data_IF_536948002730
#
_entry.id   IF_536948002730
#
_cell.length_a   1.000
_cell.length_b   1.000
_cell.length_c   1.000
_cell.angle_alpha   90.00
_cell.angle_beta   90.00
_cell.angle_gamma   90.00
#
_symmetry.space_group_name_H-M   'P 1'
#
loop_
_entity.id
_entity.type
_entity.pdbx_description
1 polymer ?
#
# COMPACT_ATOMS: atom_id res chain seq x y z
N UNK A 1 9.81 -6.30 9.66
CA UNK A 1 10.17 -4.06 9.23
C UNK A 1 9.03 -4.11 8.69
N UNK A 2 8.31 -3.39 8.84
CA UNK A 2 7.39 -2.30 7.91
C UNK A 2 7.67 -1.05 7.75
N UNK A 3 7.20 -0.68 6.65
CA UNK A 3 8.36 0.51 5.81
C UNK A 3 6.61 1.33 5.03
N UNK A 4 6.18 2.27 6.70
CA UNK A 4 5.46 3.37 6.43
C UNK A 4 5.07 3.83 5.16
N UNK A 5 4.17 4.22 4.23
CA UNK A 5 3.90 5.57 3.01
C UNK A 5 5.30 5.73 2.90
N UNK A 6 6.30 4.83 1.71
CA UNK A 6 7.48 5.50 1.67
C UNK A 6 7.53 6.69 0.86
N UNK A 7 6.43 6.74 -0.12
CA UNK A 7 6.57 7.53 -1.13
C UNK A 7 5.69 8.95 -0.83
N UNK A 8 5.76 9.06 0.85
CA UNK A 8 4.96 10.11 1.30
C UNK A 8 6.04 11.16 1.31
N UNK A 9 5.43 12.54 0.80
CA UNK A 9 7.09 13.70 0.55
C UNK A 9 7.86 13.95 1.82
N UNK A 10 7.21 13.81 3.04
CA UNK A 10 8.76 13.77 4.19
C UNK A 10 9.38 12.10 4.06
N UNK A 11 8.59 11.39 3.67
CA UNK A 11 9.90 9.94 3.85
C UNK A 11 10.38 9.91 2.45
N UNK A 12 9.96 10.43 1.23
CA UNK A 12 10.65 10.17 -0.33
C UNK A 12 11.42 9.64 -0.82
N UNK A 13 11.12 7.92 -0.05
CA UNK A 13 11.78 7.37 -1.11
C UNK A 13 11.12 7.04 -2.50
N UNK A 14 12.40 6.82 -3.40
CA UNK A 14 11.87 6.36 -4.44
C UNK A 14 11.90 5.23 -4.88
N UNK A 15 11.26 4.80 -5.94
CA UNK A 15 10.83 3.65 -6.12
C UNK A 15 11.82 2.48 -6.26
N UNK A 16 12.88 2.62 -6.91
CA UNK A 16 13.92 1.78 -6.95
C UNK A 16 14.85 1.44 -5.85
N UNK A 17 14.29 2.68 -4.82
CA UNK A 17 15.05 2.42 -3.39
C UNK A 17 14.24 1.38 -2.50
N UNK A 18 12.74 1.64 -2.72
CA UNK A 18 11.65 0.49 -2.20
C UNK A 18 12.37 -1.16 -2.65
N UNK A 19 12.50 -1.28 -4.06
CA UNK A 19 12.57 -2.03 -4.87
C UNK A 19 13.78 -2.67 -3.97
N UNK A 20 14.76 -2.10 -3.85
CA UNK A 20 16.01 -2.30 -3.18
C UNK A 20 16.11 -3.16 -1.89
N UNK A 21 15.29 -2.69 -1.55
CA UNK A 21 15.04 -2.61 0.21
C UNK A 21 14.58 -4.14 0.19
N UNK A 22 13.27 -4.14 -0.50
CA UNK A 22 12.35 -5.41 -0.03
C UNK A 22 13.80 -6.55 -0.83
N UNK A 23 14.30 -6.55 -1.99
CA UNK A 23 15.28 -7.39 -2.16
C UNK A 23 16.07 -7.82 -1.09
N UNK A 24 16.90 -6.78 -0.60
CA UNK A 24 17.56 -6.83 0.22
C UNK A 24 17.93 -7.06 1.79
N UNK A 25 16.55 -7.07 2.13
CA UNK A 25 15.94 -7.36 3.61
C UNK A 25 14.80 -7.26 2.95
N UNK A 26 14.30 -7.89 4.54
CA UNK A 26 13.16 -8.84 5.15
C UNK A 26 12.36 -7.53 5.49
N UNK A 27 11.78 -6.52 4.14
CA UNK A 27 10.72 -5.55 4.82
C UNK A 27 9.03 -5.86 4.10
N UNK A 28 8.34 -5.14 4.97
CA UNK A 28 6.97 -5.06 4.54
C UNK A 28 6.35 -3.42 3.83
N UNK A 29 6.36 -3.12 2.98
CA UNK A 29 5.80 -1.64 2.74
C UNK A 29 4.70 -1.61 2.47
N UNK A 30 4.30 -0.47 3.36
CA UNK A 30 2.71 -0.18 3.76
C UNK A 30 2.02 0.83 2.99
N UNK A 31 1.52 0.03 1.62
CA UNK A 31 1.58 1.54 0.85
C UNK A 31 -0.19 1.44 1.08
N UNK A 32 -0.51 2.83 1.20
CA UNK A 32 -1.83 3.49 1.19
C UNK A 32 -2.64 4.01 0.71
N UNK A 33 -3.88 4.49 0.53
CA UNK A 33 -5.06 4.98 -0.48
C UNK A 33 -4.37 6.29 -0.74
N UNK A 34 -4.54 6.82 0.01
CA UNK A 34 -3.98 8.24 0.18
C UNK A 34 -2.90 9.05 0.56
N UNK A 35 -2.57 9.56 -0.24
CA UNK A 35 -0.95 10.49 0.28
C UNK A 35 -0.94 12.15 0.38
N UNK A 36 0.01 12.85 0.73
CA UNK A 36 0.78 14.03 0.39
C UNK A 36 1.84 13.74 -0.23
N UNK A 37 1.38 14.01 -1.05
CA UNK A 37 2.78 14.11 -2.68
C UNK A 37 3.03 15.26 -2.48
N UNK A 38 2.82 16.02 -1.82
CA UNK A 38 3.31 18.12 -1.99
C UNK A 38 2.48 18.38 -2.27
N UNK A 39 2.60 19.68 -1.70
CA UNK A 39 1.40 20.49 -1.76
C UNK A 39 0.22 20.73 -0.90
N UNK A 40 0.05 20.10 -0.20
CA UNK A 40 -1.15 20.17 1.30
C UNK A 40 -2.04 19.42 1.33
N UNK A 41 -2.15 18.75 -0.14
CA UNK A 41 -3.40 17.74 -0.31
C UNK A 41 -3.52 16.55 -0.38
N UNK A 42 -4.01 15.43 0.62
CA UNK A 42 -3.85 13.85 -0.06
C UNK A 42 -4.45 13.65 -1.12
N UNK A 43 -3.89 12.48 -2.46
CA UNK A 43 -3.82 12.23 -3.35
C UNK A 43 -4.37 10.75 -2.94
N UNK A 44 -5.17 10.24 -4.00
CA UNK A 44 -5.18 8.67 -4.18
C UNK A 44 -3.74 8.68 -5.20
N UNK A 45 -3.24 7.20 -4.68
CA UNK A 45 -2.07 6.93 -5.14
C UNK A 45 -1.93 5.64 -5.56
N UNK A 46 -3.06 5.21 -6.69
CA UNK A 46 -3.34 3.75 -6.99
C UNK A 46 -2.34 3.23 -7.46
N UNK A 47 -2.06 4.15 -9.30
CA UNK A 47 -0.77 3.69 -10.28
C UNK A 47 0.02 3.44 -9.75
N UNK A 48 0.89 4.38 -8.87
CA UNK A 48 1.70 4.01 -8.68
C UNK A 48 2.04 2.81 -7.49
N UNK A 49 0.88 2.39 -6.64
CA UNK A 49 0.80 0.81 -5.75
C UNK A 49 0.52 -0.18 -6.49
N UNK A 50 0.29 0.42 -7.49
CA UNK A 50 -0.02 -1.06 -8.29
C UNK A 50 1.16 -1.33 -9.37
N UNK A 51 2.51 -0.36 -9.73
CA UNK A 51 3.58 -0.41 -10.23
C UNK A 51 4.62 -0.89 -9.07
N UNK A 52 4.25 -0.71 -7.83
CA UNK A 52 5.03 -0.72 -7.08
C UNK A 52 5.01 -2.68 -6.47
N UNK A 53 3.35 -3.08 -6.29
CA UNK A 53 3.10 -4.23 -5.93
C UNK A 53 3.80 -5.23 -7.28
N UNK A 54 3.54 -4.79 -8.60
CA UNK A 54 4.43 -5.57 -9.46
C UNK A 54 5.74 -5.78 -9.99
N UNK A 55 6.56 -4.67 -9.09
CA UNK A 55 7.80 -4.81 -9.01
C UNK A 55 8.64 -5.62 -7.84
N UNK A 56 7.70 -5.52 -6.75
CA UNK A 56 8.42 -6.66 -5.29
C UNK A 56 7.66 -7.69 -5.28
N UNK A 57 6.41 -7.59 -5.54
CA UNK A 57 5.66 -8.95 -5.69
C UNK A 57 4.60 -8.62 -4.01
N UNK A 58 3.22 -8.86 -4.27
CA UNK A 58 2.60 -8.83 -3.42
C UNK A 58 2.36 -9.21 -2.21
N UNK A 59 3.50 -9.97 -1.48
CA UNK A 59 3.92 -10.78 0.10
C UNK A 59 5.24 -9.78 0.55
N UNK A 60 4.98 -8.74 0.01
CA UNK A 60 6.10 -8.00 0.06
C UNK A 60 5.87 -6.13 0.60
N UNK A 61 4.18 -6.69 0.22
CA UNK A 61 3.42 -4.87 0.24
C UNK A 61 2.16 -4.94 0.91
N UNK A 62 1.69 -4.22 2.09
CA UNK A 62 0.88 -4.25 2.68
C UNK A 62 -0.52 -2.87 2.20
N UNK A 63 -1.64 -3.11 1.99
CA UNK A 63 -2.63 -2.65 1.42
C UNK A 63 -3.76 -2.19 2.54
N UNK A 64 -3.47 -0.63 2.47
CA UNK A 64 -4.30 0.22 3.76
C UNK A 64 -4.68 1.41 3.13
N UNK A 65 -5.27 2.14 3.63
CA UNK A 65 -6.08 3.44 3.52
C UNK A 65 -5.15 4.65 3.88
N UNK A 66 -4.84 4.63 5.60
CA UNK A 66 -4.38 5.76 6.16
C UNK A 66 -5.20 7.04 5.66
N UNK A 67 -6.89 6.29 5.69
CA UNK A 67 -7.54 7.56 6.11
C UNK A 67 -8.15 8.03 6.94
N UNK A 68 -9.45 8.91 7.00
CA UNK A 68 -9.77 10.19 8.10
C UNK A 68 -9.77 11.22 8.36
N UNK A 69 -8.81 11.40 7.00
CA UNK A 69 -8.83 13.23 6.36
C UNK A 69 -10.22 13.66 6.09
N UNK A 70 -10.41 14.68 6.50
CA UNK A 70 -12.00 15.18 5.85
C UNK A 70 -11.59 15.48 4.25
N UNK A 71 -10.76 16.02 3.86
CA UNK A 71 -10.20 15.64 2.31
C UNK A 71 -10.29 14.35 1.76
N UNK A 72 -10.24 13.01 2.30
CA UNK A 72 -10.57 11.94 1.64
C UNK A 72 -11.69 11.09 1.57
N UNK A 73 -11.96 10.42 0.77
CA UNK A 73 -13.14 9.54 1.58
C UNK A 73 -13.43 8.55 1.95
N UNK A 74 -14.55 8.46 2.70
CA UNK A 74 -14.39 7.17 4.12
C UNK A 74 -13.45 5.89 3.91
N UNK A 75 -13.09 5.55 5.31
CA UNK A 75 -11.87 4.71 4.43
C UNK A 75 -12.42 3.67 4.09
N UNK A 76 -13.62 2.96 4.50
CA UNK A 76 -14.02 1.99 3.90
C UNK A 76 -14.25 2.21 2.27
N UNK A 77 -14.43 3.30 1.60
CA UNK A 77 -15.50 3.66 -0.11
C UNK A 77 -13.54 3.55 -0.61
N UNK A 78 -12.75 4.09 0.23
CA UNK A 78 -11.02 4.43 -0.15
C UNK A 78 -10.56 2.70 -0.57
N UNK A 79 -10.78 1.82 0.55
CA UNK A 79 -9.99 0.39 0.68
C UNK A 79 -11.06 -0.31 -0.72
N UNK A 80 -12.33 -0.23 -0.54
CA UNK A 80 -13.48 -0.53 -1.52
C UNK A 80 -12.30 -0.67 -2.93
N UNK A 81 -12.18 0.63 -3.28
CA UNK A 81 -11.94 1.28 -4.42
C UNK A 81 -10.74 0.91 -4.64
N UNK A 82 -9.55 0.80 -3.74
CA UNK A 82 -8.27 0.26 -4.11
C UNK A 82 -7.89 -1.21 -4.33
N UNK A 83 -8.95 -1.85 -3.88
CA UNK A 83 -8.75 -3.20 -3.99
C UNK A 83 -9.57 -3.31 -5.12
N UNK A 84 -10.38 -2.52 -5.41
CA UNK A 84 -10.93 -3.13 -6.91
C UNK A 84 -10.11 -2.41 -8.18
N UNK A 85 -8.96 -1.30 -7.76
CA UNK A 85 -8.48 -1.19 -8.47
C UNK A 85 -7.52 -2.36 -8.90
N UNK A 86 -7.26 -2.43 -7.84
CA UNK A 86 -6.07 -3.97 -8.01
C UNK A 86 -6.23 -5.44 -9.06
N UNK A 87 -7.77 -5.17 -8.72
CA UNK A 87 -8.31 -6.54 -9.22
C UNK A 87 -8.83 -6.15 -10.65
N UNK A 88 -8.97 -5.10 -11.20
CA UNK A 88 -9.39 -4.22 -12.23
C UNK A 88 -7.95 -3.91 -13.39
N UNK A 89 -7.11 -4.54 -12.46
CA UNK A 89 -5.92 -4.15 -13.10
C UNK A 89 -4.62 -5.76 -13.08
N UNK A 90 -5.64 -6.48 -13.26
CA UNK A 90 -4.81 -7.56 -13.06
C UNK A 90 -3.97 -8.48 -11.77
N UNK A 91 -4.75 -7.65 -10.56
CA UNK A 91 -4.14 -8.61 -9.49
C UNK A 91 -5.12 -9.34 -9.17
N UNK A 92 -4.92 -10.85 -9.00
CA UNK A 92 -5.70 -11.94 -8.44
C UNK A 92 -6.23 -11.60 -6.85
N UNK A 93 -7.90 -11.91 -7.02
CA UNK A 93 -7.99 -11.84 -5.93
C UNK A 93 -7.51 -12.08 -4.67
N UNK A 94 -7.37 -13.43 -4.21
CA UNK A 94 -6.48 -14.25 -3.33
C UNK A 94 -5.38 -12.94 -3.08
N UNK A 95 -4.35 -12.25 -4.13
CA UNK A 95 -3.57 -11.94 -3.35
C UNK A 95 -3.73 -10.32 -2.89
N UNK A 96 -4.97 -10.13 -3.13
CA UNK A 96 -5.23 -8.76 -2.90
C UNK A 96 -5.79 -9.01 -1.07
N UNK A 97 -6.64 -10.17 -0.87
CA UNK A 97 -7.00 -10.56 0.39
C UNK A 97 -5.20 -10.73 0.79
N UNK A 98 -4.61 -11.23 0.52
CA UNK A 98 -3.24 -11.74 1.20
C UNK A 98 -2.72 -10.33 1.62
N UNK A 99 -2.65 -9.24 0.92
CA UNK A 99 -2.14 -7.68 1.10
C UNK A 99 -2.82 -7.32 2.48
N UNK A 100 -4.26 -6.97 2.37
CA UNK A 100 -5.15 -6.20 3.39
C UNK A 100 -5.69 -7.44 3.80
N UNK A 101 -5.02 -8.74 4.49
CA UNK A 101 -5.78 -9.52 5.33
C UNK A 101 -5.17 -10.02 5.79
N UNK A 102 -4.43 -10.70 5.06
CA UNK A 102 -2.75 -12.20 6.09
C UNK A 102 -1.87 -11.26 6.51
N UNK A 103 -1.25 -10.50 6.08
CA UNK A 103 -0.04 -9.54 6.22
C UNK A 103 -0.21 -8.66 7.67
N UNK A 104 -1.30 -8.00 7.66
CA UNK A 104 -1.63 -7.47 8.83
C UNK A 104 -2.06 -8.22 10.14
N UNK A 105 -2.85 -9.74 9.81
CA UNK A 105 -2.85 -10.35 10.83
C UNK A 105 -1.56 -11.13 11.24
N UNK A 106 -0.54 -11.27 10.35
CA UNK A 106 0.65 -11.58 10.34
C UNK A 106 1.22 -10.88 11.44
N UNK A 107 1.41 -9.61 11.20
CA UNK A 107 1.78 -8.54 12.12
C UNK A 107 1.34 -8.16 13.15
N UNK A 108 0.83 -8.32 13.49
CA UNK A 108 -0.49 -8.65 14.95
C UNK A 108 -0.15 -9.77 15.50
N UNK A 109 0.08 -10.74 15.24
CA UNK A 109 0.53 -11.95 15.71
C UNK A 109 -1.16 -12.61 15.77
N UNK A 110 -2.56 -12.11 14.76
CA UNK A 110 -3.74 -12.67 15.16
C UNK A 110 -3.85 -14.14 13.86
N UNK A 111 -4.30 -15.19 14.57
CA UNK A 111 -4.90 -15.90 13.62
C UNK A 111 -5.78 -15.37 12.19
N UNK A 112 -6.24 -15.67 11.38
CA UNK A 112 -7.41 -15.57 10.51
C UNK A 112 -8.78 -15.91 10.26
#
# INVERSE_FOLDING_TARGET
IVITHPEWWVVDMSMDDQVRLVKDYDVILERCYAQNMGGGAYKSNLPDNLEIIKAVGYEHVMVDTDGGQTENPHWELALEEYMQYLVDHGIPEEQVYYMTKTIPYRLLGIEE
#
